data_IF_719574880107
#
_entry.id   IF_719574880107
#
_cell.length_a   1.000
_cell.length_b   1.000
_cell.length_c   1.000
_cell.angle_alpha   90.00
_cell.angle_beta   90.00
_cell.angle_gamma   90.00
#
_symmetry.space_group_name_H-M   'P 1'
#
loop_
_entity.id
_entity.type
_entity.pdbx_description
1 polymer ?
#
# COMPACT_ATOMS: atom_id res chain seq x y z
N UNK A 1 11.35 -28.15 -1.61
CA UNK A 1 11.38 -26.91 -0.29
C UNK A 1 11.66 -25.67 -1.82
N UNK A 2 10.62 -24.73 -1.65
CA UNK A 2 10.40 -23.34 -2.92
C UNK A 2 11.48 -23.07 -2.27
N UNK A 3 12.84 -22.27 -3.16
CA UNK A 3 13.74 -21.34 -3.50
C UNK A 3 13.11 -20.13 -3.36
N UNK A 4 13.31 -19.27 -1.84
CA UNK A 4 12.55 -18.07 -1.89
C UNK A 4 13.09 -17.62 -2.91
N UNK A 5 14.18 -17.21 -2.96
CA UNK A 5 14.84 -16.37 -4.33
C UNK A 5 14.23 -16.30 -6.10
N UNK A 6 13.49 -17.11 -6.23
CA UNK A 6 12.45 -17.14 -7.07
C UNK A 6 11.02 -16.30 -7.12
N UNK A 7 11.15 -15.76 -6.05
CA UNK A 7 9.88 -14.98 -5.81
C UNK A 7 10.56 -13.64 -6.17
N UNK A 8 10.49 -12.59 -7.16
CA UNK A 8 10.11 -11.07 -7.24
C UNK A 8 10.41 -10.58 -5.91
N UNK A 9 11.58 -9.37 -5.32
CA UNK A 9 11.35 -8.88 -4.36
C UNK A 9 10.59 -7.51 -4.60
N UNK A 10 9.97 -6.77 -3.60
CA UNK A 10 9.21 -6.05 -3.45
C UNK A 10 9.71 -4.92 -4.39
N UNK A 11 10.60 -4.97 -3.54
CA UNK A 11 12.00 -3.31 -4.56
C UNK A 11 11.88 -3.40 -5.82
N UNK A 12 12.01 -4.60 -6.98
CA UNK A 12 12.11 -5.52 -8.37
C UNK A 12 10.83 -4.82 -8.74
N UNK A 13 9.69 -4.66 -8.40
CA UNK A 13 8.47 -4.79 -8.92
C UNK A 13 7.62 -3.13 -8.86
N UNK A 14 7.24 -3.16 -10.19
CA UNK A 14 6.37 -1.76 -10.27
C UNK A 14 5.19 -1.62 -8.72
N UNK A 15 5.61 -0.24 -8.86
CA UNK A 15 5.23 0.30 -7.24
C UNK A 15 3.35 0.16 -7.38
N UNK A 16 3.13 1.32 -8.36
CA UNK A 16 1.15 1.24 -8.82
C UNK A 16 0.96 1.49 -9.91
N UNK A 17 0.24 1.05 -10.40
CA UNK A 17 -0.82 1.91 -11.85
C UNK A 17 -2.10 2.59 -11.31
N UNK A 18 -2.36 3.22 -11.31
CA UNK A 18 -3.36 4.56 -11.31
C UNK A 18 -4.30 4.57 -12.49
N UNK A 19 -5.59 4.53 -12.65
CA UNK A 19 -6.58 4.00 -13.65
C UNK A 19 -8.08 4.53 -13.32
N UNK A 20 -8.57 5.88 -14.13
CA UNK A 20 -9.75 5.94 -13.60
C UNK A 20 -10.87 5.54 -15.60
N UNK A 21 -11.83 5.86 -15.43
CA UNK A 21 -12.67 5.58 -17.29
C UNK A 21 -12.68 4.11 -17.72
N UNK A 22 -12.28 3.11 -17.09
CA UNK A 22 -11.96 1.94 -17.68
C UNK A 22 -13.00 0.71 -17.50
N UNK A 23 -12.82 -0.42 -18.16
CA UNK A 23 -13.23 -1.61 -17.86
C UNK A 23 -12.11 -2.29 -17.39
N UNK A 24 -12.45 -3.18 -16.47
CA UNK A 24 -10.80 -4.07 -16.01
C UNK A 24 -11.46 -5.61 -16.00
N UNK A 25 -10.98 -6.63 -17.44
CA UNK A 25 -11.65 -7.83 -17.45
C UNK A 25 -10.04 -8.49 -17.36
N UNK A 26 -10.82 -9.69 -17.35
CA UNK A 26 -9.74 -11.09 -17.11
C UNK A 26 -9.77 -11.19 -19.11
N UNK A 27 -8.64 -11.85 -19.97
CA UNK A 27 -8.63 -11.98 -20.76
C UNK A 27 -7.52 -13.17 -20.99
N UNK A 28 -7.70 -14.31 -21.74
CA UNK A 28 -7.07 -15.62 -20.86
C UNK A 28 -6.49 -15.56 -20.11
N UNK A 29 -5.09 -15.29 -19.97
CA UNK A 29 -4.19 -15.53 -18.90
C UNK A 29 -4.05 -13.73 -18.35
N UNK A 30 -4.13 -12.99 -18.96
CA UNK A 30 -3.63 -11.67 -18.47
C UNK A 30 -5.28 -10.59 -17.62
N UNK A 31 -5.10 -9.97 -16.83
CA UNK A 31 -6.01 -8.92 -17.17
C UNK A 31 -5.17 -7.71 -17.47
N UNK A 32 -6.72 -6.93 -18.29
CA UNK A 32 -6.78 -6.08 -19.32
C UNK A 32 -7.27 -4.95 -19.15
N UNK A 33 -6.62 -3.63 -18.95
CA UNK A 33 -7.64 -2.62 -19.07
C UNK A 33 -7.86 -1.74 -20.49
N UNK A 34 -9.44 -1.64 -20.41
CA UNK A 34 -10.07 -1.14 -21.76
C UNK A 34 -10.36 0.43 -21.68
N UNK A 35 -9.89 0.80 -22.04
CA UNK A 35 -10.19 2.47 -22.07
C UNK A 35 -10.65 2.80 -23.42
N UNK A 36 -10.80 4.52 -23.45
CA UNK A 36 -10.97 4.81 -24.96
C UNK A 36 -9.52 4.97 -25.77
N UNK A 37 -8.30 4.66 -25.43
CA UNK A 37 -7.02 4.11 -25.74
C UNK A 37 -6.89 2.84 -26.49
N UNK A 38 -7.50 2.06 -26.11
CA UNK A 38 -8.06 0.37 -26.13
C UNK A 38 -8.09 -0.68 -25.68
N UNK A 39 -7.10 -1.43 -25.46
CA UNK A 39 -6.21 -2.84 -24.71
C UNK A 39 -5.16 -2.64 -24.27
N UNK A 40 -5.17 -2.40 -23.00
CA UNK A 40 -3.60 -2.56 -22.48
C UNK A 40 -3.31 -3.94 -21.43
N UNK A 41 -2.38 -4.44 -21.82
CA UNK A 41 -2.67 -5.79 -20.66
C UNK A 41 -1.81 -4.97 -19.21
N UNK A 42 -1.64 -5.64 -18.21
CA UNK A 42 -1.38 -5.18 -16.82
C UNK A 42 -0.36 -6.29 -16.53
N UNK A 43 0.50 -5.98 -15.77
CA UNK A 43 1.97 -7.07 -16.25
C UNK A 43 1.86 -7.14 -14.35
N UNK A 44 0.52 -8.06 -14.14
CA UNK A 44 0.12 -8.38 -12.90
C UNK A 44 1.30 -8.89 -11.37
N UNK A 45 2.12 -9.95 -11.97
CA UNK A 45 3.07 -10.77 -11.21
C UNK A 45 4.16 -9.89 -10.71
N UNK A 46 4.42 -8.32 -11.31
CA UNK A 46 5.30 -7.55 -11.03
C UNK A 46 4.63 -6.42 -10.78
N UNK A 47 3.61 -6.21 -10.43
CA UNK A 47 2.57 -5.03 -10.29
C UNK A 47 2.49 -4.97 -8.34
N UNK A 48 2.87 -4.06 -7.97
CA UNK A 48 2.33 -4.16 -6.67
C UNK A 48 1.03 -3.88 -6.31
N UNK A 49 0.71 -2.91 -6.86
CA UNK A 49 -1.01 -2.36 -6.48
C UNK A 49 -1.42 -1.75 -8.00
N UNK A 50 -2.57 -2.60 -7.89
CA UNK A 50 -3.67 -1.35 -8.95
C UNK A 50 -4.71 -0.60 -8.05
N UNK A 51 -4.48 0.76 -8.85
CA UNK A 51 -5.37 1.62 -7.65
C UNK A 51 -6.83 2.05 -9.00
N UNK A 52 -8.19 2.21 -8.38
CA UNK A 52 -9.14 2.56 -9.16
C UNK A 52 -9.30 3.38 -8.70
N UNK A 53 -9.67 4.41 -9.66
CA UNK A 53 -10.31 5.44 -9.62
C UNK A 53 -11.57 5.69 -10.34
N UNK A 54 -12.60 6.55 -9.85
CA UNK A 54 -13.84 7.14 -10.16
C UNK A 54 -13.62 6.44 -12.04
N UNK A 55 -15.43 5.96 -12.34
CA UNK A 55 -15.47 5.77 -13.60
C UNK A 55 -15.23 4.44 -13.89
N UNK A 56 -14.19 3.43 -12.95
CA UNK A 56 -13.66 2.18 -13.03
C UNK A 56 -14.76 1.51 -12.79
N UNK A 57 -14.49 -0.14 -13.60
CA UNK A 57 -15.07 -1.01 -13.67
C UNK A 57 -14.85 -2.42 -13.78
N UNK A 58 -14.10 -3.48 -12.70
CA UNK A 58 -14.21 -4.40 -12.49
C UNK A 58 -14.56 -5.68 -12.75
N UNK A 59 -14.07 -7.00 -13.12
CA UNK A 59 -14.58 -7.88 -13.13
C UNK A 59 -14.21 -9.11 -12.05
N UNK A 60 -14.99 -10.03 -11.44
CA UNK A 60 -14.59 -10.80 -10.40
C UNK A 60 -13.30 -11.78 -11.15
N UNK A 61 -13.65 -12.53 -12.57
CA UNK A 61 -12.21 -12.70 -12.95
C UNK A 61 -10.70 -12.06 -12.58
N UNK A 62 -10.81 -10.73 -13.29
CA UNK A 62 -9.89 -9.65 -13.12
C UNK A 62 -9.02 -9.73 -11.71
N UNK A 63 -10.06 -10.05 -10.73
CA UNK A 63 -9.77 -9.91 -9.33
C UNK A 63 -8.90 -10.55 -8.91
N UNK A 64 -9.30 -11.87 -9.28
CA UNK A 64 -9.20 -13.19 -8.96
C UNK A 64 -7.52 -13.37 -9.46
N UNK A 65 -7.45 -12.98 -10.59
CA UNK A 65 -5.78 -13.08 -10.97
C UNK A 65 -5.02 -12.04 -10.21
N UNK A 66 -5.73 -10.96 -10.28
CA UNK A 66 -4.44 -9.91 -9.57
C UNK A 66 -4.06 -10.10 -8.39
N UNK A 67 -5.13 -10.91 -7.10
CA UNK A 67 -4.71 -11.14 -5.98
C UNK A 67 -4.13 -13.13 -6.13
N UNK A 68 -4.51 -13.72 -7.34
CA UNK A 68 -3.44 -14.77 -7.21
C UNK A 68 -2.03 -14.00 -7.72
N UNK A 69 -1.82 -13.52 -8.22
CA UNK A 69 -0.14 -12.54 -7.92
C UNK A 69 0.31 -11.66 -7.37
N UNK A 70 -0.42 -11.74 -6.31
CA UNK A 70 -0.23 -11.05 -5.27
C UNK A 70 -0.08 -9.28 -5.42
N UNK A 71 -1.18 -8.68 -6.45
CA UNK A 71 -0.96 -7.79 -6.81
C UNK A 71 -2.25 -6.90 -5.61
N UNK A 72 -2.21 -6.18 -5.03
CA UNK A 72 -3.49 -5.38 -4.09
C UNK A 72 -3.93 -4.85 -5.26
N UNK A 73 -5.38 -4.15 -5.04
CA UNK A 73 -6.45 -3.71 -5.52
C UNK A 73 -6.75 -2.50 -4.51
N UNK A 74 -6.64 -1.40 -5.09
CA UNK A 74 -7.43 -0.21 -3.77
C UNK A 74 -8.57 0.30 -5.21
N UNK A 75 -9.75 0.76 -4.18
CA UNK A 75 -10.53 1.37 -4.85
C UNK A 75 -10.26 3.12 -4.07
N UNK A 76 -10.35 4.02 -5.08
CA UNK A 76 -9.80 5.27 -5.15
C UNK A 76 -10.81 6.08 -5.61
N UNK A 77 -10.77 7.56 -4.91
CA UNK A 77 -10.99 8.74 -5.45
C UNK A 77 -10.37 9.81 -6.74
N UNK A 78 -10.85 10.12 -6.64
CA UNK A 78 -9.68 11.33 -8.36
C UNK A 78 -8.28 11.17 -7.26
N UNK A 79 -7.56 11.43 -8.52
CA UNK A 79 -5.84 11.56 -8.12
C UNK A 79 -5.48 10.46 -6.96
N UNK A 80 -6.18 9.52 -6.57
CA UNK A 80 -5.75 8.56 -5.24
C UNK A 80 -5.91 9.63 -4.44
N UNK A 81 -6.96 10.38 -4.35
CA UNK A 81 -6.59 11.43 -2.56
C UNK A 81 -7.27 10.64 -1.96
N UNK A 82 -8.48 9.98 -2.46
CA UNK A 82 -9.45 9.48 -1.21
C UNK A 82 -9.43 7.72 -1.29
N UNK A 83 -10.00 7.30 0.19
CA UNK A 83 -9.44 5.80 0.07
C UNK A 83 -10.50 5.18 0.26
N UNK A 84 -11.42 4.30 -0.36
CA UNK A 84 -12.48 4.00 -0.30
C UNK A 84 -12.49 2.05 0.78
N UNK A 85 -11.59 1.34 -0.43
CA UNK A 85 -11.67 0.01 -0.29
C UNK A 85 -10.58 -0.59 -0.81
N UNK A 86 -10.12 -1.77 -0.02
CA UNK A 86 -8.82 -2.65 -0.68
C UNK A 86 -9.48 -4.09 -0.67
N UNK A 87 -8.89 -4.99 -1.53
CA UNK A 87 -8.37 -5.88 -1.83
C UNK A 87 -7.35 -6.41 -0.86
N UNK A 88 -7.35 -7.89 -0.57
CA UNK A 88 -5.89 -8.28 -0.44
C UNK A 88 -4.87 -8.39 -1.00
N UNK A 89 -3.53 -8.29 -0.30
CA UNK A 89 -2.48 -8.50 -1.26
C UNK A 89 -1.15 -9.77 -0.75
N UNK A 90 -0.02 -9.53 -0.43
CA UNK A 90 0.97 -10.59 -0.56
C UNK A 90 1.00 -11.59 0.99
N UNK A 91 0.52 -10.77 1.62
CA UNK A 91 0.77 -11.31 3.17
C UNK A 91 -0.59 -12.27 3.54
N UNK A 92 -0.36 -13.53 4.12
CA UNK A 92 -0.78 -13.67 4.52
C UNK A 92 -1.05 -14.86 6.15
N UNK A 93 0.07 -13.88 6.75
CA UNK A 93 0.71 -13.98 8.18
C UNK A 93 -0.05 -12.54 8.86
N UNK A 94 -0.41 -12.76 9.76
CA UNK A 94 -1.21 -11.85 11.02
C UNK A 94 -0.12 -11.31 12.13
N UNK A 95 1.20 -12.29 11.79
CA UNK A 95 2.26 -11.83 12.56
C UNK A 95 2.55 -10.23 12.96
N UNK A 96 2.58 -9.60 11.67
CA UNK A 96 3.33 -8.41 11.82
C UNK A 96 1.84 -7.27 12.40
N UNK A 97 0.95 -8.06 11.71
CA UNK A 97 -0.13 -7.11 12.49
C UNK A 97 -0.86 -7.07 13.76
N UNK A 98 -0.67 -7.80 13.94
CA UNK A 98 -0.60 -8.48 16.09
C UNK A 98 0.77 -7.64 16.78
N UNK A 99 1.38 -8.44 16.23
CA UNK A 99 2.57 -7.43 16.36
C UNK A 99 2.45 -5.42 16.44
N UNK A 100 2.17 -4.61 15.15
CA UNK A 100 1.79 -3.42 15.22
C UNK A 100 0.73 -3.08 16.29
N UNK A 101 -0.70 -3.77 16.71
CA UNK A 101 -1.56 -3.36 17.23
C UNK A 101 -1.18 -4.09 18.56
N UNK A 102 -0.07 -4.75 19.50
CA UNK A 102 1.11 -4.61 20.68
C UNK A 102 1.51 -3.13 20.90
N UNK A 103 1.93 -2.89 19.69
CA UNK A 103 3.34 -1.42 19.95
C UNK A 103 2.38 -0.29 19.84
N UNK A 104 0.90 -0.09 19.15
CA UNK A 104 0.30 0.76 19.04
C UNK A 104 -0.76 0.89 20.44
N UNK A 105 -1.20 -0.26 21.09
CA UNK A 105 -2.05 -0.43 22.66
C UNK A 105 -1.06 0.07 23.78
N UNK A 106 -0.05 -0.33 23.91
CA UNK A 106 0.98 -0.09 25.09
C UNK A 106 1.60 1.27 25.22
N UNK A 107 0.93 1.89 26.55
CA UNK A 107 1.40 3.80 25.91
C UNK A 107 2.54 3.42 26.10
N UNK A 108 3.81 2.87 26.29
CA UNK A 108 5.17 3.03 26.53
C UNK A 108 5.64 2.65 25.27
N UNK A 109 5.06 1.70 24.61
CA UNK A 109 5.82 1.10 23.22
C UNK A 109 5.31 2.37 22.09
N UNK A 110 4.26 3.05 22.31
CA UNK A 110 3.65 3.20 21.45
C UNK A 110 4.35 4.98 21.50
N UNK A 111 5.08 5.10 22.76
CA UNK A 111 6.00 6.53 22.90
C UNK A 111 7.39 6.20 21.77
N UNK A 112 7.85 5.07 22.09
CA UNK A 112 8.85 4.66 22.10
C UNK A 112 9.21 4.72 20.32
N UNK A 113 7.72 3.91 19.27
CA UNK A 113 7.67 4.01 18.20
C UNK A 113 7.57 5.16 17.93
N UNK A 114 6.45 6.16 17.97
CA UNK A 114 6.78 7.57 17.79
C UNK A 114 8.33 8.31 17.79
N UNK A 115 9.26 8.03 18.93
CA UNK A 115 10.30 8.87 18.95
C UNK A 115 11.17 8.25 17.61
N UNK A 116 10.92 6.72 17.31
CA UNK A 116 11.75 6.51 16.42
C UNK A 116 11.00 7.01 14.96
N UNK A 117 10.24 6.90 14.83
CA UNK A 117 9.42 7.64 13.59
C UNK A 117 9.73 9.38 13.50
N UNK A 118 9.91 9.81 14.71
CA UNK A 118 10.42 11.27 14.61
C UNK A 118 11.84 11.47 14.14
N UNK A 119 12.84 10.47 14.50
CA UNK A 119 14.36 10.37 14.66
C UNK A 119 14.27 9.94 13.15
N UNK A 120 13.44 9.03 12.36
CA UNK A 120 13.89 8.97 11.18
C UNK A 120 13.43 9.57 10.25
N UNK A 121 12.50 10.77 10.30
CA UNK A 121 11.75 11.79 9.63
C UNK A 121 12.63 12.57 9.69
N UNK A 122 13.42 12.87 10.69
CA UNK A 122 14.50 14.29 10.82
C UNK A 122 15.39 14.00 10.79
N UNK A 123 15.89 12.86 11.08
CA UNK A 123 17.93 12.78 10.86
C UNK A 123 18.19 12.65 12.79
N UNK A 124 17.50 13.09 13.29
CA UNK A 124 17.92 13.90 14.54
C UNK A 124 17.63 13.12 16.08
N UNK A 125 18.74 12.65 17.06
CA UNK A 125 18.40 12.16 18.37
C UNK A 125 17.21 12.91 19.08
N UNK A 126 16.41 12.26 19.68
CA UNK A 126 15.44 13.06 20.94
C UNK A 126 15.53 13.04 22.12
N UNK A 127 15.11 13.90 23.24
CA UNK A 127 14.95 13.28 24.05
C UNK A 127 13.86 12.43 24.72
N UNK A 128 14.16 11.35 25.69
CA UNK A 128 13.57 10.29 26.25
C UNK A 128 12.51 10.91 27.23
N UNK A 129 13.20 12.15 27.37
CA UNK A 129 11.77 12.93 28.07
C UNK A 129 10.75 13.52 27.46
N UNK A 130 10.55 13.30 26.10
CA UNK A 130 9.57 14.00 25.26
C UNK A 130 7.97 13.43 25.36
N UNK A 131 7.20 13.59 25.88
CA UNK A 131 6.03 12.62 25.28
C UNK A 131 5.67 13.01 24.03
N UNK A 132 4.21 12.05 23.68
CA UNK A 132 3.59 12.12 22.45
C UNK A 132 2.99 13.52 21.98
N UNK A 133 2.55 14.17 23.07
CA UNK A 133 1.88 15.94 22.45
C UNK A 133 3.06 16.95 22.09
N UNK A 134 4.27 16.70 22.64
CA UNK A 134 5.22 17.12 22.57
C UNK A 134 6.29 17.09 21.19
N UNK A 135 6.00 15.72 20.55
CA UNK A 135 6.72 15.68 19.65
C UNK A 135 5.84 16.19 18.69
N UNK A 136 4.44 16.05 18.93
CA UNK A 136 3.74 16.24 17.45
C UNK A 136 3.89 17.79 17.43
N UNK A 137 3.40 18.65 18.67
CA UNK A 137 4.12 20.21 18.67
C UNK A 137 5.50 19.78 17.99
N UNK A 138 6.39 20.12 18.02
CA UNK A 138 7.76 19.96 17.67
C UNK A 138 7.82 19.77 15.96
N UNK A 139 6.84 18.42 15.69
CA UNK A 139 6.49 18.15 14.11
C UNK A 139 6.12 19.06 13.65
N UNK A 140 5.05 19.63 13.80
CA UNK A 140 3.68 20.77 13.42
C UNK A 140 4.48 21.85 13.45
N UNK A 141 5.40 22.56 14.27
CA UNK A 141 6.44 23.64 14.09
C UNK A 141 7.25 23.60 12.75
N UNK A 142 7.94 22.40 12.66
CA UNK A 142 8.86 21.69 11.23
C UNK A 142 8.12 22.08 10.37
N UNK A 143 7.08 21.42 9.85
CA UNK A 143 6.27 21.52 8.47
C UNK A 143 5.41 22.72 8.17
N UNK A 144 5.55 24.00 8.89
CA UNK A 144 4.84 25.06 8.69
C UNK A 144 6.00 26.21 8.26
N UNK A 145 7.13 25.63 8.55
CA UNK A 145 8.58 26.29 8.24
C UNK A 145 9.21 26.16 7.25
#
# INVERSE_FOLDING_TARGET
MKDLHELPKIQDSLSYIYIEHAKIEKEQHAVIILDNKGKTPVPCASLNILMLGPGTSITHAAIKNLIENDCMVLWCGEEGIRFYAQGFGRTRNAKNIIHQALLSTIPVFRILVARKMYALRFHENISLDLNIRQLRGKEGARMRN
#
